data_IF_606923729750
#
_entry.id   IF_606923729750
#
_cell.length_a   1.000
_cell.length_b   1.000
_cell.length_c   1.000
_cell.angle_alpha   90.00
_cell.angle_beta   90.00
_cell.angle_gamma   90.00
#
_symmetry.space_group_name_H-M   'P 1'
#
loop_
_entity.id
_entity.type
_entity.pdbx_description
1 polymer ?
#
# COMPACT_ATOMS: atom_id res chain seq x y z
N UNK A 1 1.15 5.22 -4.84
CA UNK A 1 0.28 5.77 -5.11
C UNK A 1 -0.90 6.35 -3.99
N UNK A 2 -1.71 7.45 -4.41
CA UNK A 2 -2.85 7.89 -3.68
C UNK A 2 -4.12 7.85 -4.67
N UNK A 3 -5.15 7.71 -4.03
CA UNK A 3 -6.51 7.70 -4.56
C UNK A 3 -7.36 8.27 -3.15
N UNK A 4 -7.82 9.47 -3.26
CA UNK A 4 -8.37 10.50 -2.83
C UNK A 4 -10.10 9.84 -3.06
N UNK A 5 -11.08 10.05 -1.70
CA UNK A 5 -12.20 9.45 -1.78
C UNK A 5 -13.09 10.35 -2.39
N UNK A 6 -14.52 10.03 -2.94
CA UNK A 6 -14.74 11.41 -4.06
C UNK A 6 -16.05 11.93 -2.92
N UNK A 7 -16.11 11.39 -1.22
CA UNK A 7 -16.62 11.60 -0.57
C UNK A 7 -16.38 11.90 0.97
N UNK A 8 -15.81 12.67 1.82
CA UNK A 8 -15.00 11.95 2.99
C UNK A 8 -15.68 11.12 3.69
N UNK A 9 -16.96 10.94 3.46
CA UNK A 9 -17.18 9.14 4.25
C UNK A 9 -16.75 8.18 3.62
N UNK A 10 -15.80 8.10 2.39
CA UNK A 10 -15.45 6.63 2.18
C UNK A 10 -13.81 6.69 2.46
N UNK A 11 -12.90 5.99 2.44
CA UNK A 11 -11.56 5.93 2.76
C UNK A 11 -11.15 6.04 1.28
N UNK A 12 -9.90 6.93 2.11
CA UNK A 12 -8.91 6.75 0.77
C UNK A 12 -8.09 5.84 0.51
N UNK A 13 -7.22 5.18 0.28
CA UNK A 13 -6.58 4.71 -0.49
C UNK A 13 -5.38 5.04 -0.58
N UNK A 14 -4.32 4.25 -0.18
CA UNK A 14 -2.99 4.33 -0.62
C UNK A 14 -2.63 3.14 -1.19
N UNK A 15 -1.73 2.92 -1.97
CA UNK A 15 -0.88 1.50 -2.75
C UNK A 15 0.23 1.46 -2.86
N UNK A 16 1.64 0.56 -2.24
CA UNK A 16 2.63 0.96 -3.17
C UNK A 16 2.99 -0.36 -3.87
N UNK A 17 3.38 -0.63 -4.76
CA UNK A 17 3.57 -1.50 -5.53
C UNK A 17 5.31 -2.06 -5.75
N UNK A 18 5.96 -2.91 -5.62
CA UNK A 18 7.24 -3.95 -5.43
C UNK A 18 7.06 -5.12 -6.78
N UNK A 19 8.44 -4.94 -7.63
CA UNK A 19 8.31 -6.09 -8.09
C UNK A 19 9.97 -7.07 -7.94
N UNK A 20 9.63 -8.15 -8.23
CA UNK A 20 11.16 -9.06 -8.42
C UNK A 20 11.05 -9.99 -9.06
N UNK A 21 11.74 -10.33 -10.32
CA UNK A 21 11.85 -11.67 -10.98
C UNK A 21 12.26 -12.52 -9.87
N UNK A 22 11.64 -13.86 -10.15
CA UNK A 22 12.14 -15.26 -9.60
C UNK A 22 12.46 -15.05 -8.02
N UNK A 23 11.71 -14.86 -7.55
CA UNK A 23 11.79 -15.02 -6.12
C UNK A 23 10.95 -15.78 -5.14
N UNK A 24 11.27 -15.97 -4.19
CA UNK A 24 10.47 -17.18 -3.24
C UNK A 24 9.39 -16.62 -2.98
N UNK A 25 8.17 -17.40 -2.35
CA UNK A 25 7.27 -16.51 -1.96
C UNK A 25 7.62 -15.84 -0.27
N UNK A 26 8.41 -16.29 0.46
CA UNK A 26 8.93 -15.81 1.56
C UNK A 26 9.40 -14.21 1.42
N UNK A 27 10.70 -13.99 0.14
CA UNK A 27 10.88 -13.09 0.14
C UNK A 27 9.60 -12.06 -0.83
N UNK A 28 8.65 -12.82 -1.29
CA UNK A 28 7.68 -12.03 -2.05
C UNK A 28 6.66 -11.10 -0.85
N UNK A 29 6.59 -12.36 0.49
CA UNK A 29 5.44 -11.87 1.36
C UNK A 29 6.46 -10.69 1.84
N UNK A 30 7.98 -10.65 2.55
CA UNK A 30 8.32 -9.59 2.66
C UNK A 30 8.39 -8.54 2.05
N UNK A 31 8.91 -8.66 0.51
CA UNK A 31 8.46 -7.67 -0.67
C UNK A 31 7.02 -6.58 -0.31
N UNK A 32 6.27 -7.28 -0.15
CA UNK A 32 4.49 -6.72 0.41
C UNK A 32 4.94 -5.79 1.55
N UNK A 33 5.16 -6.80 2.32
CA UNK A 33 5.66 -5.84 4.14
C UNK A 33 6.13 -4.74 3.93
N UNK A 34 7.31 -4.85 3.30
CA UNK A 34 8.52 -3.35 2.66
C UNK A 34 7.24 -2.54 2.03
N UNK A 35 6.82 -2.75 0.91
CA UNK A 35 5.84 -1.65 0.26
C UNK A 35 5.16 -1.37 1.42
N UNK A 36 3.98 -1.72 1.88
CA UNK A 36 3.46 -1.49 3.47
C UNK A 36 4.11 -0.46 4.08
N UNK A 37 5.59 -0.39 4.85
CA UNK A 37 5.80 -0.33 5.87
C UNK A 37 6.27 0.83 4.79
N UNK A 38 6.97 1.16 3.66
CA UNK A 38 7.26 2.39 2.97
C UNK A 38 6.26 3.63 2.98
N UNK A 39 5.05 3.29 2.61
CA UNK A 39 3.85 4.04 2.86
C UNK A 39 3.88 4.43 4.38
N UNK A 40 4.04 3.55 5.06
CA UNK A 40 3.83 4.72 6.93
C UNK A 40 5.26 4.68 7.10
N UNK A 41 6.03 5.16 6.44
CA UNK A 41 7.29 5.51 6.83
C UNK A 41 7.46 7.05 5.87
N UNK A 42 6.59 7.02 4.49
CA UNK A 42 6.65 8.57 3.87
C UNK A 42 5.85 8.86 3.89
N UNK A 43 4.66 8.64 5.44
CA UNK A 43 3.67 9.23 5.86
C UNK A 43 2.53 9.96 4.64
N UNK A 44 2.80 9.27 3.50
CA UNK A 44 1.67 9.72 2.84
C UNK A 44 0.03 10.16 2.42
N UNK A 45 -0.17 9.61 3.88
CA UNK A 45 -1.86 10.10 4.66
C UNK A 45 -1.71 11.32 5.08
N UNK A 46 -0.77 11.91 5.31
CA UNK A 46 -0.82 13.14 6.36
C UNK A 46 -1.39 14.17 5.29
N UNK A 47 -1.32 14.58 3.78
CA UNK A 47 -2.12 15.01 2.79
C UNK A 47 -3.74 14.88 3.04
N UNK A 48 -3.86 13.80 3.13
CA UNK A 48 -5.33 12.69 3.34
C UNK A 48 -5.81 13.18 4.46
N UNK A 49 -4.97 13.47 5.89
CA UNK A 49 -5.52 13.59 7.05
C UNK A 49 -6.20 15.03 7.03
N UNK A 50 -5.58 15.75 7.00
CA UNK A 50 -5.24 17.39 6.36
C UNK A 50 -6.64 17.71 6.01
N UNK A 51 -6.83 17.01 4.73
CA UNK A 51 -8.77 17.37 3.73
C UNK A 51 -9.72 16.32 4.41
N UNK A 52 -9.42 16.03 5.74
CA UNK A 52 -10.18 15.63 6.66
C UNK A 52 -10.91 14.21 6.33
N UNK A 53 -9.87 12.92 5.42
CA UNK A 53 -10.09 11.89 5.32
C UNK A 53 -10.26 11.16 6.55
N UNK A 54 -11.09 10.77 7.19
CA UNK A 54 -10.66 9.86 8.62
C UNK A 54 -10.37 8.47 8.35
N UNK A 55 -10.66 7.66 7.26
CA UNK A 55 -9.91 6.65 7.25
C UNK A 55 -9.25 6.31 5.79
N UNK A 56 -8.01 5.56 6.31
CA UNK A 56 -7.08 5.34 4.81
C UNK A 56 -6.70 3.82 5.09
N UNK A 57 -7.21 3.25 3.78
CA UNK A 57 -6.89 1.53 3.33
C UNK A 57 -4.89 2.01 3.06
N UNK A 58 -4.27 1.11 3.21
CA UNK A 58 -2.74 1.12 3.18
C UNK A 58 -2.64 -0.49 2.46
N UNK A 59 -2.51 -0.38 1.31
CA UNK A 59 -1.74 -1.51 0.62
C UNK A 59 -0.20 -1.86 0.16
N UNK A 60 0.64 -3.00 0.85
CA UNK A 60 1.75 -2.83 0.60
C UNK A 60 0.85 -4.29 -0.93
N UNK A 61 1.50 -4.06 -2.06
CA UNK A 61 1.62 -4.99 -3.04
C UNK A 61 2.76 -5.38 -3.65
N UNK A 62 3.36 -6.91 -3.58
CA UNK A 62 4.42 -7.25 -4.16
C UNK A 62 4.08 -8.34 -5.29
N UNK A 63 4.82 -8.38 -6.28
CA UNK A 63 4.64 -9.00 -7.44
C UNK A 63 6.08 -10.17 -8.11
N UNK A 64 5.93 -11.48 -8.47
CA UNK A 64 6.89 -12.06 -8.97
C UNK A 64 6.28 -12.98 -10.30
N UNK A 65 6.52 -12.14 -11.49
CA UNK A 65 5.79 -12.79 -12.72
C UNK A 65 4.34 -12.45 -12.65
N UNK A 66 3.78 -13.99 -12.48
CA UNK A 66 1.88 -13.84 -12.06
C UNK A 66 2.16 -13.99 -10.74
N UNK A 67 2.85 -14.51 -9.63
CA UNK A 67 2.51 -14.28 -8.45
C UNK A 67 2.39 -13.29 -8.07
N UNK A 68 1.58 -12.76 -6.80
CA UNK A 68 0.49 -11.71 -6.16
C UNK A 68 1.37 -11.53 -4.69
N UNK A 69 1.33 -10.95 -4.19
CA UNK A 69 1.14 -11.23 -2.51
C UNK A 69 0.41 -9.23 -2.15
N UNK A 70 -0.18 -9.43 -1.27
CA UNK A 70 -0.99 -8.24 -0.56
C UNK A 70 -0.44 -8.21 0.99
N UNK A 71 -0.23 -6.96 1.58
CA UNK A 71 -0.24 -6.79 2.73
C UNK A 71 -0.77 -5.43 3.41
N UNK A 72 -2.38 -5.80 4.36
CA UNK A 72 -2.81 -5.00 4.90
C UNK A 72 -2.32 -4.68 6.15
N UNK A 73 -2.57 -3.69 6.96
CA UNK A 73 -3.19 -3.22 8.26
C UNK A 73 -4.79 -3.56 8.61
#
# INVERSE_FOLDING_TARGET
MSLFPRELRYPGILMELKWKKGITEDTLKKLAKEALNQIETQRYDTEMRQEGVTEVIKLGIAFSGKNVKIWTV
#
